data_IF_997161296687
#
_entry.id   IF_997161296687
#
_cell.length_a   1.000
_cell.length_b   1.000
_cell.length_c   1.000
_cell.angle_alpha   90.00
_cell.angle_beta   90.00
_cell.angle_gamma   90.00
#
_symmetry.space_group_name_H-M   'P 1'
#
loop_
_entity.id
_entity.type
_entity.pdbx_description
1 polymer ?
#
# COMPACT_ATOMS: atom_id res chain seq x y z
N UNK A 1 2.39 -11.46 -27.20
CA UNK A 1 1.17 -10.69 -27.12
C UNK A 1 1.20 -8.95 -27.01
N UNK A 2 0.16 -8.59 -27.96
CA UNK A 2 0.59 -6.63 -28.08
C UNK A 2 0.42 -5.90 -26.40
N UNK A 3 1.41 -5.62 -25.74
CA UNK A 3 1.06 -5.22 -24.35
C UNK A 3 0.16 -3.82 -24.38
N UNK A 4 -0.65 -3.93 -23.65
CA UNK A 4 -1.39 -2.44 -23.13
C UNK A 4 -1.01 -1.63 -22.12
N UNK A 5 -0.45 -0.68 -22.87
CA UNK A 5 0.45 0.15 -22.29
C UNK A 5 -0.29 1.19 -20.46
N UNK A 6 -1.16 1.26 -20.62
CA UNK A 6 -2.41 1.97 -19.70
C UNK A 6 -2.63 0.41 -19.03
N UNK A 7 -2.29 -0.21 -18.92
CA UNK A 7 -2.93 -1.35 -17.75
C UNK A 7 -2.20 -2.06 -17.39
N UNK A 8 -2.02 -2.10 -15.65
CA UNK A 8 -0.87 -3.04 -14.96
C UNK A 8 -0.68 -4.41 -15.47
N UNK A 9 0.73 -4.67 -15.78
CA UNK A 9 1.40 -5.75 -16.00
C UNK A 9 1.24 -5.91 -18.06
N UNK A 10 0.72 -5.13 -18.66
CA UNK A 10 0.36 -4.88 -19.83
C UNK A 10 -0.76 -5.66 -20.58
N UNK A 11 -1.64 -6.59 -19.71
CA UNK A 11 -2.49 -7.78 -20.24
C UNK A 11 -3.35 -7.33 -21.16
N UNK A 12 -3.60 -8.31 -21.66
CA UNK A 12 -4.80 -8.37 -22.89
C UNK A 12 -6.03 -8.34 -22.77
N UNK A 13 -6.77 -7.59 -23.06
CA UNK A 13 -8.28 -7.00 -22.65
C UNK A 13 -8.86 -8.44 -21.70
N UNK A 14 -8.59 -9.36 -22.73
CA UNK A 14 -9.78 -10.51 -21.66
C UNK A 14 -8.62 -10.96 -20.35
N UNK A 15 -8.20 -10.52 -19.76
CA UNK A 15 -7.40 -10.93 -18.57
C UNK A 15 -7.42 -9.26 -17.69
N UNK A 16 -7.85 -7.92 -18.68
CA UNK A 16 -7.96 -6.78 -17.63
C UNK A 16 -9.36 -6.19 -17.93
N UNK A 17 -10.29 -7.33 -17.97
CA UNK A 17 -12.06 -6.85 -18.30
C UNK A 17 -12.41 -6.70 -17.14
N UNK A 18 -13.10 -5.58 -16.71
CA UNK A 18 -13.45 -5.62 -15.19
C UNK A 18 -14.36 -6.95 -14.25
N UNK A 19 -15.52 -7.52 -15.35
CA UNK A 19 -15.99 -8.79 -15.09
C UNK A 19 -15.35 -9.84 -14.75
N UNK A 20 -14.22 -10.08 -15.30
CA UNK A 20 -13.73 -10.75 -14.71
C UNK A 20 -12.54 -10.95 -13.99
N UNK A 21 -12.15 -9.72 -14.25
CA UNK A 21 -10.65 -9.77 -12.78
C UNK A 21 -11.08 -9.70 -11.52
N UNK A 22 -10.55 -10.48 -10.71
CA UNK A 22 -10.78 -10.46 -9.04
C UNK A 22 -10.00 -9.36 -8.60
N UNK A 23 -9.27 -8.47 -9.05
CA UNK A 23 -8.32 -7.24 -8.17
C UNK A 23 -8.71 -6.12 -9.40
N UNK A 24 -8.64 -5.19 -8.71
CA UNK A 24 -8.37 -3.46 -9.45
C UNK A 24 -7.27 -2.93 -8.84
N UNK A 25 -6.83 -2.66 -9.87
CA UNK A 25 -5.89 -1.43 -9.29
C UNK A 25 -6.31 -0.33 -9.57
N UNK A 26 -6.50 0.48 -8.71
CA UNK A 26 -6.91 2.17 -8.77
C UNK A 26 -5.99 3.25 -8.55
N UNK A 27 -5.54 3.51 -9.64
CA UNK A 27 -4.87 4.87 -9.56
C UNK A 27 -5.05 6.26 -9.12
N UNK A 28 -4.82 7.06 -7.93
CA UNK A 28 -4.69 8.21 -7.40
C UNK A 28 -3.91 8.74 -7.27
N UNK A 29 -3.50 9.73 -8.66
CA UNK A 29 -2.51 10.71 -8.37
C UNK A 29 -2.75 11.78 -7.91
N UNK A 30 -2.03 12.11 -6.63
CA UNK A 30 -2.52 13.25 -5.55
C UNK A 30 -0.99 13.12 -5.15
N UNK A 31 -0.73 15.12 -5.39
CA UNK A 31 0.52 15.33 -4.82
C UNK A 31 0.31 16.77 -4.36
N UNK A 32 -0.82 16.94 -3.55
CA UNK A 32 -0.74 18.10 -2.54
C UNK A 32 -0.13 18.82 -1.48
N UNK A 33 0.02 17.78 -0.66
CA UNK A 33 0.43 17.83 0.95
C UNK A 33 1.81 17.60 1.04
N UNK A 34 2.55 16.94 0.13
CA UNK A 34 3.82 16.47 0.57
C UNK A 34 5.10 17.89 0.50
N UNK A 35 5.72 18.11 1.44
CA UNK A 35 6.56 18.90 1.85
C UNK A 35 7.68 19.35 1.78
N UNK A 36 8.15 18.41 1.09
CA UNK A 36 9.58 18.55 0.40
C UNK A 36 10.13 18.23 -0.96
N UNK A 37 10.04 16.82 -0.99
CA UNK A 37 10.51 16.63 -2.68
C UNK A 37 8.65 16.33 -3.35
N UNK A 38 8.41 16.99 -4.45
CA UNK A 38 7.27 16.59 -4.94
C UNK A 38 7.33 16.03 -5.79
N UNK A 39 6.43 15.27 -6.89
CA UNK A 39 6.19 14.22 -7.93
C UNK A 39 5.32 12.80 -7.88
N UNK A 40 5.23 12.55 -6.60
CA UNK A 40 4.28 11.22 -5.78
C UNK A 40 3.09 11.16 -6.53
N UNK A 41 2.47 12.62 -7.44
CA UNK A 41 1.38 12.31 -8.32
C UNK A 41 2.00 11.44 -9.86
N UNK A 42 2.78 11.27 -9.85
CA UNK A 42 3.56 10.39 -10.74
C UNK A 42 4.02 9.00 -10.89
N UNK A 43 3.54 8.52 -9.88
CA UNK A 43 4.34 7.48 -9.05
C UNK A 43 2.78 6.58 -9.61
N UNK A 44 1.87 6.64 -9.54
CA UNK A 44 1.11 5.46 -9.98
C UNK A 44 1.31 5.12 -11.58
N UNK A 45 1.89 6.28 -12.22
CA UNK A 45 1.75 6.25 -13.74
C UNK A 45 3.43 5.07 -14.12
N UNK A 46 4.01 5.67 -13.32
CA UNK A 46 5.37 5.01 -13.40
C UNK A 46 5.61 3.35 -12.80
N UNK A 47 4.53 3.38 -12.16
CA UNK A 47 4.59 2.30 -11.46
C UNK A 47 3.82 1.07 -12.75
N UNK A 48 3.10 1.74 -13.22
CA UNK A 48 1.97 1.01 -14.44
C UNK A 48 3.06 0.83 -15.40
N UNK A 49 3.87 1.58 -15.55
CA UNK A 49 4.70 1.76 -16.74
C UNK A 49 5.88 0.83 -16.64
N UNK A 50 6.56 0.41 -15.40
CA UNK A 50 7.04 -0.52 -15.08
C UNK A 50 7.00 -1.71 -14.84
N UNK A 51 5.51 -1.88 -14.64
CA UNK A 51 4.83 -3.25 -14.37
C UNK A 51 4.99 -4.08 -15.83
N UNK A 52 4.79 -3.41 -16.77
CA UNK A 52 4.39 -4.19 -18.12
C UNK A 52 6.28 -4.58 -18.27
N UNK A 53 7.03 -4.41 -17.72
CA UNK A 53 7.93 -5.48 -17.85
C UNK A 53 8.59 -6.79 -16.86
N UNK A 54 7.36 -6.40 -16.22
CA UNK A 54 7.37 -7.67 -15.01
C UNK A 54 7.36 -9.21 -15.55
N UNK A 55 8.14 -10.33 -15.51
CA UNK A 55 7.71 -11.46 -15.47
C UNK A 55 6.73 -11.86 -14.96
N UNK A 56 5.89 -12.44 -15.38
CA UNK A 56 4.27 -12.58 -14.51
C UNK A 56 4.38 -14.26 -14.00
N UNK A 57 5.27 -15.03 -14.02
CA UNK A 57 5.53 -16.66 -13.32
C UNK A 57 6.05 -15.66 -11.55
N UNK A 58 5.27 -16.42 -10.97
CA UNK A 58 5.98 -15.89 -9.72
C UNK A 58 7.26 -16.74 -9.25
N UNK A 59 8.73 -17.13 -8.70
CA UNK A 59 8.84 -18.04 -8.43
C UNK A 59 8.72 -18.52 -6.87
N UNK A 60 8.94 -17.71 -6.14
CA UNK A 60 8.36 -17.97 -4.67
C UNK A 60 7.02 -18.55 -4.64
N UNK A 61 5.76 -18.22 -5.28
CA UNK A 61 4.75 -18.77 -5.33
C UNK A 61 4.39 -20.18 -5.65
N UNK A 62 5.10 -20.41 -7.11
CA UNK A 62 4.93 -21.26 -7.88
C UNK A 62 3.37 -21.10 -8.83
N UNK A 63 3.27 -19.88 -9.28
CA UNK A 63 1.64 -19.48 -9.71
C UNK A 63 2.12 -17.85 -10.60
N UNK A 64 0.99 -17.90 -10.89
CA UNK A 64 0.56 -16.50 -12.31
C UNK A 64 0.11 -15.81 -11.74
N UNK A 65 -0.49 -15.34 -10.76
CA UNK A 65 -1.17 -14.76 -10.44
C UNK A 65 -2.21 -13.61 -12.13
N UNK A 66 -1.98 -13.22 -12.52
CA UNK A 66 -2.81 -12.06 -13.63
C UNK A 66 -3.72 -12.81 -13.90
N UNK A 67 -3.64 -14.58 -14.40
CA UNK A 67 -4.40 -15.17 -14.71
C UNK A 67 -6.24 -15.36 -13.99
N UNK A 68 -5.65 -14.88 -12.94
CA UNK A 68 -6.99 -14.23 -12.28
C UNK A 68 -8.37 -12.97 -12.66
N UNK A 69 -7.08 -12.49 -13.55
CA UNK A 69 -7.87 -11.03 -14.06
C UNK A 69 -7.46 -10.02 -13.46
N UNK A 70 -6.78 -8.74 -13.67
CA UNK A 70 -5.92 -7.54 -13.25
C UNK A 70 -6.67 -6.44 -13.94
N UNK A 71 -7.65 -5.90 -13.21
CA UNK A 71 -8.41 -4.54 -14.30
C UNK A 71 -7.25 -3.47 -13.78
N UNK A 72 -7.18 -2.51 -14.48
CA UNK A 72 -6.87 -1.42 -14.29
C UNK A 72 -7.77 -0.12 -14.15
N UNK A 73 -8.27 0.29 -13.59
CA UNK A 73 -9.09 1.47 -12.96
C UNK A 73 -9.15 2.99 -13.90
N UNK A 74 -9.61 3.55 -13.81
CA UNK A 74 -9.44 4.86 -14.04
C UNK A 74 -8.83 5.95 -13.42
N UNK A 75 -8.23 6.88 -13.23
CA UNK A 75 -7.17 7.27 -12.51
C UNK A 75 -8.24 8.14 -11.44
N UNK A 76 -8.42 8.54 -10.54
CA UNK A 76 -8.94 9.47 -9.24
C UNK A 76 -8.26 10.68 -9.32
N UNK A 77 -9.02 11.91 -9.94
CA UNK A 77 -8.37 13.39 -9.90
C UNK A 77 -9.17 14.00 -8.76
N UNK A 78 -8.73 14.73 -7.93
CA UNK A 78 -9.19 15.78 -7.36
C UNK A 78 -8.69 17.41 -6.49
N UNK A 79 -9.09 17.95 -6.48
CA UNK A 79 -8.59 19.56 -6.14
C UNK A 79 -8.55 19.31 -5.06
N UNK A 80 -8.48 18.57 -3.94
CA UNK A 80 -8.79 18.94 -2.55
C UNK A 80 -8.87 17.62 -1.89
N UNK A 81 -7.62 17.31 -0.79
CA UNK A 81 -7.81 15.95 0.13
C UNK A 81 -9.02 15.68 0.63
N UNK A 82 -10.33 16.68 0.90
CA UNK A 82 -11.32 15.90 1.44
C UNK A 82 -12.23 15.69 0.05
N UNK A 83 -12.26 16.15 -0.82
CA UNK A 83 -12.53 16.29 -2.25
C UNK A 83 -11.85 14.78 -2.32
N UNK A 84 -10.93 14.23 -2.51
CA UNK A 84 -10.37 12.94 -2.45
C UNK A 84 -10.80 11.70 -1.77
N UNK A 85 -11.00 12.03 -1.17
CA UNK A 85 -11.61 10.89 0.62
C UNK A 85 -12.59 10.89 0.20
N UNK A 86 -13.83 11.95 -0.55
CA UNK A 86 -14.68 11.44 -0.56
C UNK A 86 -14.96 10.77 -2.38
N UNK A 87 -14.63 10.49 -3.45
CA UNK A 87 -14.26 9.82 -4.62
C UNK A 87 -13.69 8.68 -4.19
N UNK A 88 -12.31 8.72 -3.68
CA UNK A 88 -11.82 7.42 -3.17
C UNK A 88 -12.36 6.36 -2.92
N UNK A 89 -13.37 7.25 -1.24
CA UNK A 89 -13.93 6.32 -0.78
C UNK A 89 -15.61 5.30 -1.62
N UNK A 90 -15.80 6.40 -2.28
CA UNK A 90 -17.26 5.86 -3.06
C UNK A 90 -16.63 4.73 -4.40
N UNK A 91 -15.41 4.82 -4.84
CA UNK A 91 -14.87 4.29 -5.83
C UNK A 91 -14.81 2.99 -5.29
N UNK A 92 -13.52 2.61 -4.16
CA UNK A 92 -13.38 1.94 -3.40
C UNK A 92 -15.08 0.73 -2.55
N UNK A 93 -15.77 1.51 -2.23
CA UNK A 93 -16.74 0.92 -1.75
C UNK A 93 -17.77 0.18 -3.08
N UNK A 94 -17.92 0.88 -4.26
CA UNK A 94 -18.13 -0.01 -5.45
C UNK A 94 -17.66 -1.21 -5.70
N UNK A 95 -16.29 -1.12 -5.54
CA UNK A 95 -15.38 -2.44 -5.99
C UNK A 95 -15.40 -3.55 -4.69
N UNK A 96 -15.45 -2.98 -3.21
CA UNK A 96 -15.69 -3.73 -2.49
C UNK A 96 -17.19 -4.75 -2.62
N UNK A 97 -18.38 -3.89 -2.82
CA UNK A 97 -19.98 -4.53 -3.46
C UNK A 97 -19.52 -5.67 -4.03
N UNK A 98 -18.58 -5.22 -5.27
CA UNK A 98 -18.20 -6.61 -6.33
C UNK A 98 -16.81 -7.30 -5.80
N UNK A 99 -17.08 -7.29 -4.62
CA UNK A 99 -15.87 -8.64 -4.12
C UNK A 99 -14.87 -8.84 -4.74
N UNK A 100 -14.09 -7.33 -5.42
CA UNK A 100 -12.75 -7.08 -6.31
C UNK A 100 -12.09 -6.79 -5.18
N UNK A 101 -10.71 -7.45 -5.18
CA UNK A 101 -9.27 -7.05 -4.32
C UNK A 101 -9.29 -5.61 -4.93
N UNK A 102 -9.09 -4.66 -4.12
CA UNK A 102 -8.95 -3.50 -4.63
C UNK A 102 -7.20 -3.11 -3.53
N UNK A 103 -6.33 -2.53 -4.96
CA UNK A 103 -4.94 -1.99 -4.44
C UNK A 103 -4.93 -0.71 -5.11
N UNK A 104 -4.60 0.02 -4.38
CA UNK A 104 -4.29 1.73 -4.52
C UNK A 104 -3.34 2.45 -5.04
N UNK A 105 -2.96 2.76 -6.43
CA UNK A 105 -1.72 3.00 -6.64
C UNK A 105 -2.01 4.66 -5.92
N UNK A 106 -1.16 4.97 -5.01
CA UNK A 106 -1.55 6.26 -4.18
C UNK A 106 -0.22 7.44 -4.97
N UNK A 107 -0.31 8.28 -4.73
CA UNK A 107 0.43 9.52 -4.85
C UNK A 107 0.77 9.94 -3.32
N UNK A 108 1.08 10.86 -2.77
CA UNK A 108 1.35 11.22 -1.18
C UNK A 108 0.18 10.56 -0.36
N UNK A 109 0.69 10.41 0.75
CA UNK A 109 0.31 8.88 1.64
C UNK A 109 -1.83 9.38 2.26
N UNK A 110 -1.80 10.99 2.24
CA UNK A 110 -3.30 10.79 2.62
C UNK A 110 -4.00 11.04 1.63
N UNK A 111 -3.60 9.55 0.37
CA UNK A 111 -4.71 9.37 -0.20
C UNK A 111 -5.11 7.90 0.33
N UNK A 112 -4.25 7.71 1.71
CA UNK A 112 -5.16 6.25 2.37
C UNK A 112 -6.08 6.65 3.11
N UNK A 113 -6.46 7.82 3.37
CA UNK A 113 -7.36 8.13 4.71
C UNK A 113 -8.76 7.43 4.08
N UNK A 114 -9.33 7.89 2.86
CA UNK A 114 -10.46 7.81 2.13
C UNK A 114 -10.89 6.47 2.15
N UNK A 115 -9.75 5.69 1.56
CA UNK A 115 -9.42 4.27 0.98
C UNK A 115 -9.35 3.28 2.40
N UNK A 116 -8.98 3.54 3.34
CA UNK A 116 -9.29 2.70 4.74
C UNK A 116 -10.58 2.99 5.02
N UNK A 117 -11.06 4.45 5.17
CA UNK A 117 -12.10 4.46 5.65
C UNK A 117 -13.22 3.33 5.15
N UNK A 118 -13.15 3.37 3.78
CA UNK A 118 -14.41 2.63 3.32
C UNK A 118 -14.06 0.71 3.64
N UNK A 119 -12.97 0.69 3.45
CA UNK A 119 -12.49 -0.93 3.93
C UNK A 119 -13.16 -1.21 5.92
N UNK A 120 -12.98 0.24 6.44
CA UNK A 120 -13.14 0.15 7.93
C UNK A 120 -15.31 -0.06 7.84
N UNK A 121 -15.64 0.48 6.85
CA UNK A 121 -17.19 0.37 6.83
C UNK A 121 -17.73 -1.25 6.47
N UNK A 122 -16.77 -1.77 5.98
CA UNK A 122 -17.15 -2.83 5.12
C UNK A 122 -16.57 -4.21 5.76
N UNK A 123 -15.46 -4.16 6.96
CA UNK A 123 -14.73 -4.91 7.28
C UNK A 123 -14.92 -4.72 9.10
N UNK A 124 -15.93 -4.84 10.01
CA UNK A 124 -15.96 -4.60 11.15
C UNK A 124 -14.63 -4.53 12.54
N UNK A 125 -14.07 -5.83 11.84
CA UNK A 125 -13.19 -5.95 12.96
C UNK A 125 -11.21 -5.89 11.94
N UNK A 126 -10.91 -4.66 11.16
CA UNK A 126 -10.10 -4.59 10.45
C UNK A 126 -8.91 -3.94 10.85
N UNK A 127 -8.00 -4.82 10.80
CA UNK A 127 -6.81 -4.16 11.40
C UNK A 127 -5.90 -3.18 9.85
N UNK A 128 -5.33 -2.37 10.20
CA UNK A 128 -4.10 -1.42 9.51
C UNK A 128 -2.77 -2.09 9.72
N UNK A 129 -2.20 -2.53 8.99
CA UNK A 129 -0.72 -2.82 8.31
C UNK A 129 -0.11 -1.58 8.19
N UNK A 130 0.86 -0.84 8.74
CA UNK A 130 1.13 0.57 8.14
C UNK A 130 2.65 0.21 8.14
N UNK A 131 3.02 0.47 6.57
CA UNK A 131 4.76 -0.22 6.31
C UNK A 131 5.16 1.63 6.26
N UNK A 132 6.06 2.27 6.73
CA UNK A 132 6.47 3.74 6.59
C UNK A 132 7.70 3.49 7.59
N UNK A 133 8.15 5.09 6.98
CA UNK A 133 9.57 5.24 7.97
C UNK A 133 9.02 6.51 8.57
N UNK A 134 8.00 6.98 8.88
CA UNK A 134 7.38 7.97 9.42
C UNK A 134 6.11 7.78 10.10
N UNK A 135 5.79 8.15 11.51
CA UNK A 135 4.64 7.92 12.20
C UNK A 135 3.21 8.20 11.71
N UNK A 136 2.98 9.28 11.36
CA UNK A 136 1.68 9.85 10.54
C UNK A 136 1.19 9.96 11.39
N UNK A 137 1.23 10.67 12.00
CA UNK A 137 0.25 10.50 13.30
C UNK A 137 0.36 12.21 14.17
N UNK A 138 0.41 13.38 13.19
CA UNK A 138 -0.28 14.65 13.78
C UNK A 138 -1.32 14.71 13.48
N UNK A 139 -2.29 15.52 14.52
CA UNK A 139 -3.36 15.08 14.70
C UNK A 139 -3.99 16.31 13.01
N UNK A 140 -3.09 17.65 13.42
CA UNK A 140 -3.40 18.21 11.86
C UNK A 140 -1.81 19.03 11.52
N UNK A 141 -1.85 19.12 10.31
CA UNK A 141 0.10 19.71 9.86
C UNK A 141 -0.33 20.69 8.42
N UNK A 142 0.36 21.75 8.24
CA UNK A 142 0.01 22.70 7.58
C UNK A 142 -1.46 22.94 7.25
N UNK A 143 -2.54 23.21 8.73
CA UNK A 143 -3.47 23.33 8.54
C UNK A 143 -4.29 22.79 7.82
N UNK A 144 -4.22 21.30 7.98
CA UNK A 144 -4.97 21.01 7.61
C UNK A 144 -4.97 19.34 8.05
N UNK A 145 -6.26 18.50 8.50
CA UNK A 145 -5.89 17.17 9.46
C UNK A 145 -5.95 16.20 8.09
N UNK A 146 -6.20 16.35 6.59
CA UNK A 146 -5.69 15.59 5.62
C UNK A 146 -4.35 15.93 5.10
N UNK A 147 -3.42 15.22 5.81
CA UNK A 147 -2.60 15.59 5.24
C UNK A 147 -1.51 14.20 5.03
N UNK A 148 -0.47 13.82 4.13
CA UNK A 148 0.40 13.15 4.50
C UNK A 148 0.68 12.72 5.59
N UNK A 149 1.27 13.72 6.60
CA UNK A 149 2.08 13.27 8.25
C UNK A 149 0.30 13.08 9.27
N UNK A 150 -0.78 12.84 8.54
CA UNK A 150 -1.67 13.01 9.63
C UNK A 150 -2.86 11.24 9.25
N UNK A 151 -2.19 10.70 8.33
CA UNK A 151 -2.86 9.44 7.76
C UNK A 151 -3.01 8.59 9.19
N UNK A 152 -2.18 8.12 9.56
CA UNK A 152 -2.50 7.35 11.12
C UNK A 152 -3.12 7.89 12.09
N UNK A 153 -2.89 9.31 12.28
CA UNK A 153 -4.16 10.06 13.29
C UNK A 153 -5.45 9.85 12.83
N UNK A 154 -6.02 10.15 11.29
CA UNK A 154 -6.96 9.64 10.87
C UNK A 154 -7.49 8.42 10.65
N UNK A 155 -6.89 7.49 10.57
CA UNK A 155 -6.87 5.98 10.20
C UNK A 155 -7.58 5.44 11.92
N UNK A 156 -7.04 6.09 12.65
CA UNK A 156 -7.60 5.93 14.20
C UNK A 156 -8.70 6.51 14.05
N UNK A 157 -9.46 7.33 13.95
CA UNK A 157 -11.09 7.30 14.00
C UNK A 157 -11.71 6.09 13.52
N UNK A 158 -11.11 5.59 12.66
CA UNK A 158 -11.97 4.21 12.20
C UNK A 158 -11.57 3.00 12.46
N UNK A 159 -10.30 2.50 13.28
CA UNK A 159 -9.96 1.50 13.66
C UNK A 159 -8.64 1.89 14.67
N UNK A 160 -8.63 0.89 15.85
CA UNK A 160 -7.99 0.45 16.61
C UNK A 160 -6.57 0.18 16.38
N UNK A 161 -7.09 -1.11 15.49
CA UNK A 161 -5.79 -2.07 15.38
C UNK A 161 -5.35 -1.64 14.15
N UNK A 162 -4.08 -1.13 15.32
CA UNK A 162 -3.16 -0.30 13.87
C UNK A 162 -1.73 -1.08 14.20
N UNK A 163 -0.71 -1.43 13.61
CA UNK A 163 0.31 -1.88 13.89
C UNK A 163 1.31 -1.43 12.86
N UNK A 164 1.79 -0.83 13.34
CA UNK A 164 3.14 -0.16 12.53
C UNK A 164 4.57 -0.06 12.45
N UNK A 165 4.88 -0.23 10.93
CA UNK A 165 6.57 -1.05 10.92
C UNK A 165 7.39 -0.28 10.16
N UNK A 166 8.41 -0.30 10.63
CA UNK A 166 9.56 0.43 9.82
C UNK A 166 10.05 2.18 10.33
N UNK A 167 8.93 2.44 11.21
CA UNK A 167 8.95 3.84 11.69
C UNK A 167 10.58 4.73 12.56
N UNK A 168 10.79 5.19 11.77
CA UNK A 168 11.87 5.91 12.65
C UNK A 168 12.31 7.30 12.54
N UNK A 169 11.55 8.19 11.77
CA UNK A 169 11.26 9.69 12.10
C UNK A 169 9.87 10.05 12.48
N UNK A 170 9.74 10.80 13.59
CA UNK A 170 8.55 11.37 13.77
C UNK A 170 8.79 12.77 14.47
N UNK A 171 7.79 13.90 14.63
CA UNK A 171 7.75 14.72 15.49
C UNK A 171 7.48 14.27 17.08
N UNK A 172 7.71 15.44 17.75
CA UNK A 172 7.77 14.99 19.59
C UNK A 172 5.85 15.22 19.75
N UNK A 173 5.41 16.02 19.18
CA UNK A 173 4.06 15.73 18.96
C UNK A 173 3.43 14.36 18.94
N UNK A 174 3.76 14.11 18.13
CA UNK A 174 3.66 12.65 18.03
C UNK A 174 3.61 11.85 18.39
N UNK A 175 4.25 11.61 19.63
CA UNK A 175 4.80 10.47 21.13
C UNK A 175 4.10 10.59 21.91
N UNK A 176 2.90 10.98 22.39
CA UNK A 176 1.85 10.10 22.95
C UNK A 176 0.66 9.94 21.98
N UNK A 177 0.56 10.07 20.74
CA UNK A 177 -0.35 9.39 20.10
C UNK A 177 0.53 7.80 19.46
N UNK A 178 1.66 7.29 19.88
CA UNK A 178 2.32 6.13 19.19
C UNK A 178 1.77 4.84 20.62
N UNK A 179 1.29 3.65 19.93
CA UNK A 179 1.46 2.95 21.02
C UNK A 179 2.67 1.84 20.56
N UNK A 180 3.27 1.88 21.69
CA UNK A 180 4.36 1.40 21.87
C UNK A 180 4.62 -0.03 21.37
N UNK A 181 3.37 -0.81 21.74
CA UNK A 181 3.30 -2.18 21.80
C UNK A 181 3.06 -2.55 20.50
N UNK A 182 2.60 -1.68 19.80
CA UNK A 182 2.25 -1.59 18.41
C UNK A 182 2.74 -1.06 17.18
N UNK A 183 4.24 -0.38 17.78
CA UNK A 183 5.17 0.16 17.02
C UNK A 183 6.54 -0.62 16.48
N UNK A 184 7.16 -1.43 15.45
CA UNK A 184 8.23 -1.65 15.62
C UNK A 184 9.06 -0.63 14.74
N UNK A 185 9.81 0.13 15.28
CA UNK A 185 10.72 0.84 15.05
C UNK A 185 11.93 0.03 14.51
N UNK A 186 12.47 0.88 13.49
CA UNK A 186 13.18 0.23 12.46
C UNK A 186 14.75 0.16 13.42
N UNK A 187 15.06 0.75 14.03
CA UNK A 187 15.82 0.92 15.11
C UNK A 187 16.47 -0.73 15.50
N UNK A 188 15.14 -1.01 16.54
CA UNK A 188 14.66 -2.18 16.96
C UNK A 188 14.43 -3.38 16.26
N UNK A 189 14.33 -3.48 14.94
CA UNK A 189 14.22 -5.10 13.75
C UNK A 189 14.99 -5.04 13.29
N UNK A 190 15.91 -4.58 12.90
CA UNK A 190 17.03 -4.54 11.92
C UNK A 190 17.85 -5.88 12.19
N UNK A 191 18.04 -6.22 13.37
CA UNK A 191 19.27 -7.80 13.53
C UNK A 191 18.61 -8.60 13.15
N UNK A 192 16.93 -8.96 13.42
CA UNK A 192 15.94 -10.23 13.32
C UNK A 192 14.65 -10.43 12.39
N UNK A 193 14.31 -11.45 12.32
CA UNK A 193 13.14 -11.33 11.57
C UNK A 193 12.20 -11.88 13.22
N UNK A 194 12.55 -12.29 13.91
CA UNK A 194 11.89 -12.22 15.45
C UNK A 194 10.35 -11.68 15.29
N UNK A 195 10.22 -10.44 15.14
CA UNK A 195 9.34 -9.24 15.34
C UNK A 195 8.09 -9.46 14.66
N UNK A 196 8.65 -10.49 13.05
CA UNK A 196 7.26 -10.78 12.11
C UNK A 196 6.67 -11.47 13.10
N UNK A 197 6.68 -12.49 13.56
CA UNK A 197 5.65 -12.92 14.26
C UNK A 197 5.24 -12.19 15.16
N UNK A 198 5.42 -11.57 15.97
CA UNK A 198 4.77 -10.81 16.81
C UNK A 198 4.00 -9.50 16.06
N UNK A 199 4.54 -8.89 14.95
CA UNK A 199 3.70 -8.21 14.78
C UNK A 199 2.42 -8.81 13.96
N UNK A 200 2.54 -9.97 13.34
CA UNK A 200 1.23 -10.56 12.47
C UNK A 200 0.43 -10.99 13.83
N UNK A 201 0.40 -12.00 14.73
CA UNK A 201 -0.15 -11.98 16.33
C UNK A 201 -0.74 -10.80 16.57
N UNK A 202 -0.21 -9.27 16.51
CA UNK A 202 -1.21 -8.39 16.99
C UNK A 202 -2.43 -7.98 15.81
N UNK A 203 -2.41 -8.41 14.45
CA UNK A 203 -3.51 -8.39 13.83
C UNK A 203 -4.93 -9.00 13.98
N UNK A 204 -5.96 -8.63 13.57
CA UNK A 204 -6.89 -9.15 13.25
C UNK A 204 -6.81 -9.85 12.19
N UNK A 205 -8.41 -10.95 11.93
CA UNK A 205 -7.86 -11.83 10.64
C UNK A 205 -8.62 -10.80 9.16
N UNK A 206 -8.91 -9.64 9.15
CA UNK A 206 -9.18 -8.68 8.09
C UNK A 206 -7.63 -7.95 8.30
N UNK A 207 -7.07 -7.91 7.24
CA UNK A 207 -5.89 -7.08 7.50
C UNK A 207 -5.92 -5.99 5.93
N UNK A 208 -5.76 -4.53 6.26
CA UNK A 208 -5.64 -3.62 5.09
C UNK A 208 -3.88 -3.19 5.31
N UNK A 209 -3.51 -3.34 4.02
CA UNK A 209 -1.72 -2.83 4.18
C UNK A 209 -1.69 -1.70 3.82
N UNK A 210 -1.04 -0.62 4.07
CA UNK A 210 -0.52 0.90 3.59
C UNK A 210 0.87 0.63 3.60
N UNK A 211 1.33 0.96 2.25
CA UNK A 211 2.80 0.69 2.11
C UNK A 211 3.01 1.94 1.68
N UNK A 212 4.16 3.00 2.69
CA UNK A 212 4.56 3.54 1.98
C UNK A 212 6.29 3.19 1.48
N UNK A 213 6.47 3.80 0.36
CA UNK A 213 7.96 3.03 0.00
C UNK A 213 9.23 3.85 0.53
N UNK A 214 8.66 4.87 1.42
CA UNK A 214 9.67 5.04 2.02
C UNK A 214 10.17 3.97 3.53
N UNK A 215 9.29 3.25 3.81
CA UNK A 215 9.66 1.79 4.39
C UNK A 215 11.17 1.91 4.52
N UNK A 216 11.35 1.14 2.94
CA UNK A 216 12.91 0.65 2.48
C UNK A 216 13.55 1.92 2.65
N UNK A 217 14.94 0.88 2.80
CA UNK A 217 16.15 1.57 2.88
C UNK A 217 16.63 2.36 1.17
N UNK A 218 16.71 4.05 1.89
CA UNK A 218 17.25 4.45 0.87
C UNK A 218 17.98 3.96 -0.57
N UNK A 219 19.23 2.89 0.29
CA UNK A 219 19.85 2.10 -0.72
C UNK A 219 19.30 1.51 -1.95
N UNK A 220 17.84 1.08 -1.67
CA UNK A 220 17.15 0.68 -2.44
C UNK A 220 16.07 1.16 -3.14
N UNK A 221 15.32 2.11 -2.38
CA UNK A 221 14.02 3.29 -3.17
C UNK A 221 14.39 4.37 -2.27
N UNK A 222 15.59 5.44 -3.58
CA UNK A 222 15.83 6.53 -3.52
C UNK A 222 14.61 7.07 -3.63
N UNK A 223 13.66 7.03 -4.33
CA UNK A 223 12.55 7.49 -5.56
C UNK A 223 11.33 8.19 -4.30
N UNK A 224 11.88 8.40 -3.03
CA UNK A 224 10.51 8.95 -2.21
C UNK A 224 10.46 10.76 -1.67
N UNK A 225 9.30 11.45 -1.33
CA UNK A 225 9.04 12.48 -0.94
C UNK A 225 10.68 12.75 0.18
N UNK A 226 10.50 11.88 1.32
CA UNK A 226 11.54 12.05 2.35
C UNK A 226 12.04 10.91 2.72
N UNK A 227 12.93 10.69 2.32
CA UNK A 227 13.57 9.12 2.03
C UNK A 227 14.24 9.19 3.38
N UNK A 228 14.49 8.16 4.65
CA UNK A 228 14.74 8.34 5.78
C UNK A 228 16.14 7.29 5.89
N UNK A 229 17.16 6.99 5.88
CA UNK A 229 18.11 6.28 6.43
C UNK A 229 17.65 4.96 7.22
N UNK A 230 18.32 3.86 7.10
CA UNK A 230 18.14 2.95 7.77
C UNK A 230 16.81 2.30 8.10
N UNK A 231 15.78 2.16 6.74
CA UNK A 231 15.25 1.59 6.45
C UNK A 231 14.95 0.04 6.39
N UNK A 232 13.92 -0.77 5.95
CA UNK A 232 14.06 -2.15 5.55
C UNK A 232 14.56 -2.46 4.24
N UNK A 233 15.33 -3.81 4.51
CA UNK A 233 15.26 -4.51 2.96
C UNK A 233 14.16 -5.00 2.01
N UNK A 234 14.77 -5.42 0.81
CA UNK A 234 13.33 -6.35 -0.04
C UNK A 234 12.78 -7.53 1.11
N UNK A 235 13.30 -8.21 1.03
CA UNK A 235 13.50 -9.43 1.91
C UNK A 235 13.29 -9.57 3.18
N UNK A 236 12.92 -8.47 3.95
CA UNK A 236 12.45 -8.39 5.70
C UNK A 236 10.82 -7.99 5.11
N UNK A 237 10.76 -7.01 4.30
CA UNK A 237 8.99 -6.98 4.10
C UNK A 237 8.59 -7.81 3.49
N UNK A 238 9.22 -8.27 2.16
CA UNK A 238 8.58 -9.17 1.42
C UNK A 238 8.15 -10.72 2.63
N UNK A 239 9.00 -11.05 3.22
CA UNK A 239 8.93 -12.50 4.18
C UNK A 239 7.91 -11.65 5.89
N UNK A 240 7.94 -10.39 5.81
CA UNK A 240 6.44 -9.86 6.83
C UNK A 240 5.52 -10.10 5.83
N UNK A 241 4.93 -9.41 4.58
CA UNK A 241 3.73 -9.33 3.95
C UNK A 241 3.43 -10.85 3.32
N UNK A 242 4.69 -11.91 3.28
CA UNK A 242 4.35 -13.73 3.12
C UNK A 242 3.86 -14.02 4.21
N UNK A 243 4.41 -13.79 5.61
CA UNK A 243 3.89 -14.01 7.30
C UNK A 243 2.29 -13.44 7.09
N UNK A 244 2.01 -12.47 6.78
CA UNK A 244 0.83 -12.12 6.93
C UNK A 244 -0.26 -12.74 6.00
N UNK A 245 -0.15 -12.61 4.57
CA UNK A 245 -0.99 -13.28 3.83
C UNK A 245 -1.44 -15.10 4.28
N UNK A 246 -0.37 -15.38 4.61
CA UNK A 246 -0.54 -16.98 5.14
C UNK A 246 -1.25 -16.95 6.56
N UNK A 247 -1.38 -16.43 7.46
CA UNK A 247 -1.98 -16.01 8.33
C UNK A 247 -3.21 -15.43 8.88
N UNK A 248 -3.52 -14.38 7.72
CA UNK A 248 -4.52 -13.27 8.14
C UNK A 248 -4.81 -13.05 6.66
N UNK A 249 -6.50 -12.65 6.58
CA UNK A 249 -7.02 -12.25 4.80
C UNK A 249 -6.36 -11.17 4.88
N UNK A 250 -5.54 -10.75 3.70
CA UNK A 250 -5.30 -9.49 3.56
C UNK A 250 -6.61 -8.72 2.21
N UNK A 251 -7.12 -8.15 2.70
CA UNK A 251 -8.51 -7.51 2.18
C UNK A 251 -8.36 -6.45 0.85
N UNK A 252 -7.27 -5.89 1.13
CA UNK A 252 -6.91 -4.84 0.22
C UNK A 252 -5.43 -4.08 0.48
N UNK A 253 -4.80 -3.29 -0.45
CA UNK A 253 -3.76 -2.70 0.11
C UNK A 253 -3.29 -1.43 -0.76
N UNK A 254 -2.87 -0.45 -0.39
CA UNK A 254 -1.88 0.55 -1.35
C UNK A 254 -0.64 0.53 -1.12
N UNK A 255 0.12 1.37 -2.06
CA UNK A 255 1.32 1.61 -2.20
C UNK A 255 1.34 3.11 -2.52
N UNK A 256 2.50 4.22 -2.08
CA UNK A 256 2.18 5.37 -1.94
C UNK A 256 3.64 6.01 -1.95
N UNK A 257 3.43 7.13 -2.26
CA UNK A 257 5.06 8.05 -1.53
C UNK A 257 5.98 7.80 -2.66
N UNK A 258 6.03 6.55 -4.32
CA UNK A 258 6.90 6.94 -5.26
C UNK A 258 6.81 8.21 -5.88
N UNK A 259 8.35 8.93 -5.70
CA UNK A 259 8.31 10.20 -6.41
C UNK A 259 9.57 9.84 -7.47
N UNK A 260 8.94 9.40 -8.81
CA UNK A 260 9.81 8.59 -9.85
C UNK A 260 10.75 10.13 -10.11
N UNK A 261 12.15 8.76 -11.06
CA UNK A 261 13.18 9.96 -10.72
C UNK A 261 13.52 9.54 -11.91
N UNK A 262 15.06 9.84 -12.23
CA UNK A 262 15.84 8.75 -13.67
C UNK A 262 15.89 7.71 -13.32
N UNK A 263 16.81 7.35 -12.18
CA UNK A 263 16.49 5.51 -12.19
C UNK A 263 14.96 4.89 -12.28
N UNK A 264 15.03 4.15 -13.07
CA UNK A 264 13.82 3.10 -13.28
C UNK A 264 13.74 2.11 -11.92
N UNK A 265 14.73 1.82 -11.34
CA UNK A 265 14.79 0.63 -10.10
C UNK A 265 14.20 0.78 -8.94
N UNK A 266 13.54 1.79 -8.67
CA UNK A 266 12.45 2.19 -7.77
C UNK A 266 11.01 2.10 -8.41
N UNK A 267 11.19 2.53 -9.55
CA UNK A 267 9.49 2.20 -9.90
C UNK A 267 9.67 0.38 -10.33
N UNK A 268 10.28 -0.09 -10.49
CA UNK A 268 10.49 -1.67 -11.07
C UNK A 268 9.85 -1.84 -9.92
N UNK A 269 10.96 -1.65 -8.40
CA UNK A 269 10.92 -2.60 -7.28
C UNK A 269 9.65 -2.14 -7.01
N UNK A 270 8.54 -1.03 -6.76
CA UNK A 270 7.33 -0.71 -6.60
C UNK A 270 6.42 -1.64 -7.43
N UNK A 271 6.34 -1.97 -8.71
CA UNK A 271 5.55 -2.90 -9.82
C UNK A 271 5.70 -4.26 -9.35
N UNK A 272 6.83 -4.78 -8.90
CA UNK A 272 7.32 -6.09 -8.36
C UNK A 272 6.66 -6.23 -6.75
N UNK A 273 6.91 -5.52 -6.17
CA UNK A 273 6.16 -5.23 -4.88
C UNK A 273 4.84 -5.42 -4.59
N UNK A 274 3.68 -5.22 -5.39
CA UNK A 274 2.60 -5.00 -5.57
C UNK A 274 2.63 -6.35 -6.70
N UNK A 275 3.57 -7.27 -7.58
CA UNK A 275 2.80 -8.14 -8.32
C UNK A 275 2.85 -9.59 -7.14
N UNK A 276 3.73 -9.63 -6.32
CA UNK A 276 4.15 -10.63 -5.66
C UNK A 276 3.33 -10.43 -4.66
N UNK A 277 3.15 -9.44 -4.02
CA UNK A 277 1.95 -9.52 -2.58
C UNK A 277 0.78 -10.14 -3.41
N UNK A 278 -0.13 -9.42 -4.77
CA UNK A 278 -0.85 -10.24 -5.30
C UNK A 278 -0.74 -11.86 -5.29
N UNK A 279 0.23 -12.43 -5.60
CA UNK A 279 0.78 -13.77 -5.63
C UNK A 279 0.83 -13.90 -3.91
N UNK A 280 1.14 -13.44 -3.72
CA UNK A 280 1.05 -14.38 -2.14
C UNK A 280 -0.92 -14.13 -1.35
N UNK A 281 -1.34 -13.27 -1.84
CA UNK A 281 -2.34 -13.11 -1.33
C UNK A 281 -3.64 -14.30 -2.22
N UNK A 282 -3.12 -14.77 -3.41
CA UNK A 282 -4.01 -15.44 -4.49
C UNK A 282 -3.50 -16.84 -3.67
N UNK A 283 -2.37 -17.44 -3.41
CA UNK A 283 -2.10 -19.04 -3.14
C UNK A 283 -2.70 -18.72 -1.53
N UNK A 284 -2.67 -18.04 -0.78
CA UNK A 284 -2.93 -18.00 0.69
C UNK A 284 -4.65 -18.16 0.98
N UNK A 285 -5.36 -17.34 -0.34
CA UNK A 285 -7.12 -17.61 0.17
C UNK A 285 -7.45 -18.69 0.61
N UNK A 286 -7.91 -18.94 1.93
CA UNK A 286 -8.71 -19.76 2.17
C UNK A 286 -9.78 -20.28 0.90
N UNK A 287 -9.06 -21.66 0.82
CA UNK A 287 -10.07 -22.29 -0.18
C UNK A 287 -11.59 -22.44 -0.08
N UNK A 288 -12.72 -21.66 -0.52
CA UNK A 288 -13.76 -22.09 -0.01
C UNK A 288 -14.36 -23.14 -0.27
N UNK A 289 -14.30 -23.59 0.53
CA UNK A 289 -15.38 -25.02 0.65
C UNK A 289 -16.38 -25.07 -0.15
N UNK A 290 -16.21 -26.35 -1.29
CA UNK A 290 -16.98 -26.36 -2.71
C UNK A 290 -18.73 -26.76 -2.20
#
# INVERSE_FOLDING_TARGET
MPKHPFSFCGLPNHKADYVGASTVILPIPFDKTSTWLKGADRGPAAIIEASVNLELYDIETDSEVFKKGIFTAKPIHAASSSGLMKKAGSEVSSYLKDNKLVVTLGGEHSVSIGVVKSYAKHYKDLSVLHLDAHADSRDSYQGTPYNHACVIARVREFTKNIVSVGIRSMDVSERSAINKKRTFFAHQIHNSDKWITNAVRLLTDSVYVTIDLDVFDPGIMPSTGTPEPGGLGWYQVMKLLSSVSKSKRIVGFDVVELCPSNSKAPDFLAAKLIYMLLSYIDVNKPRRAQ
#
